data_IF_880696820221
#
_entry.id   IF_880696820221
#
_cell.length_a   1.000
_cell.length_b   1.000
_cell.length_c   1.000
_cell.angle_alpha   90.00
_cell.angle_beta   90.00
_cell.angle_gamma   90.00
#
_symmetry.space_group_name_H-M   'P 1'
#
loop_
_entity.id
_entity.type
_entity.pdbx_description
1 polymer ?
#
# COMPACT_ATOMS: atom_id res chain seq x y z
N UNK A 1 9.18 -17.19 -11.33
CA UNK A 1 9.70 -15.60 -10.87
C UNK A 1 9.03 -15.54 -9.48
N UNK A 2 8.21 -14.21 -9.74
CA UNK A 2 7.21 -14.06 -8.55
C UNK A 2 6.75 -14.72 -7.58
N UNK A 3 5.82 -16.02 -8.30
CA UNK A 3 5.77 -17.11 -6.80
C UNK A 3 6.81 -17.56 -6.08
N UNK A 4 7.97 -17.85 -6.48
CA UNK A 4 8.93 -18.43 -6.02
C UNK A 4 9.16 -17.42 -4.45
N UNK A 5 9.52 -15.98 -5.29
CA UNK A 5 9.88 -14.80 -4.25
C UNK A 5 9.18 -14.98 -3.16
N UNK A 6 7.68 -15.33 -3.30
CA UNK A 6 6.48 -15.40 -2.47
C UNK A 6 6.73 -16.57 -1.63
N UNK A 7 7.41 -17.71 -1.83
CA UNK A 7 7.52 -18.86 -1.50
C UNK A 7 8.50 -18.46 -0.26
N UNK A 8 9.43 -17.57 -0.63
CA UNK A 8 11.21 -17.43 0.16
C UNK A 8 11.23 -15.82 0.59
N UNK A 9 10.37 -15.27 0.81
CA UNK A 9 10.03 -14.05 1.64
C UNK A 9 8.79 -13.93 2.46
N UNK A 10 8.77 -13.53 3.61
CA UNK A 10 8.02 -13.24 5.05
C UNK A 10 7.54 -12.18 4.79
N UNK A 11 7.37 -11.32 3.22
CA UNK A 11 7.41 -9.99 3.24
C UNK A 11 5.65 -9.78 1.99
N UNK A 12 4.90 -9.37 2.02
CA UNK A 12 4.10 -8.93 1.39
C UNK A 12 4.83 -7.93 0.03
N UNK A 13 5.09 -7.98 -1.68
CA UNK A 13 6.05 -7.07 -2.24
C UNK A 13 4.81 -6.78 -3.53
N UNK A 14 5.20 -5.70 -3.64
CA UNK A 14 4.88 -4.51 -4.34
C UNK A 14 5.52 -3.95 -5.41
N UNK A 15 6.19 -3.90 -6.51
CA UNK A 15 6.26 -3.63 -7.37
C UNK A 15 5.95 -2.24 -8.23
N UNK A 16 6.49 -1.27 -7.75
CA UNK A 16 6.55 -0.29 -8.57
C UNK A 16 7.26 0.54 -9.43
N UNK A 17 6.61 0.95 -10.49
CA UNK A 17 7.14 1.54 -11.65
C UNK A 17 6.23 2.56 -12.00
N UNK A 18 7.27 3.74 -12.61
CA UNK A 18 6.47 4.89 -13.19
C UNK A 18 5.63 4.78 -14.18
N UNK A 19 4.57 5.48 -14.33
CA UNK A 19 3.04 5.54 -15.14
C UNK A 19 3.76 5.39 -16.83
N UNK A 20 3.12 5.24 -17.32
CA UNK A 20 3.17 5.34 -18.83
C UNK A 20 3.19 6.63 -19.48
N UNK A 21 2.36 7.54 -18.57
CA UNK A 21 2.29 8.73 -19.13
C UNK A 21 3.09 9.62 -18.44
N UNK A 22 4.10 9.42 -17.76
CA UNK A 22 5.13 9.74 -17.04
C UNK A 22 4.58 10.79 -15.70
N UNK A 23 3.07 10.36 -15.06
CA UNK A 23 2.80 11.28 -14.61
C UNK A 23 2.37 9.90 -12.92
N UNK A 24 3.51 10.44 -12.46
CA UNK A 24 3.28 9.50 -10.89
C UNK A 24 4.28 7.79 -11.22
N UNK A 25 3.14 7.24 -10.66
CA UNK A 25 3.59 5.87 -10.49
C UNK A 25 2.34 4.83 -10.32
N UNK A 26 2.69 3.61 -10.65
CA UNK A 26 1.53 2.32 -10.50
C UNK A 26 2.58 1.44 -9.64
N UNK A 27 1.91 0.22 -9.72
CA UNK A 27 2.36 -1.18 -9.17
C UNK A 27 1.93 -1.90 -10.53
N UNK A 28 2.78 -2.32 -10.76
CA UNK A 28 2.87 -3.07 -11.98
C UNK A 28 2.93 -4.72 -11.96
N UNK A 29 3.34 -5.25 -10.58
CA UNK A 29 3.33 -6.22 -10.18
C UNK A 29 3.42 -6.53 -8.56
N UNK A 30 2.33 -7.81 -8.43
CA UNK A 30 2.87 -8.03 -6.26
C UNK A 30 3.19 -9.13 -6.34
N UNK A 31 3.29 -9.65 -5.14
CA UNK A 31 2.93 -10.81 -4.18
C UNK A 31 2.45 -10.36 -3.02
N UNK A 32 1.40 -11.08 -2.77
CA UNK A 32 0.81 -10.74 -1.74
C UNK A 32 -0.30 -11.34 -0.97
N UNK A 33 0.54 -11.94 0.61
CA UNK A 33 -0.20 -13.25 1.16
C UNK A 33 -0.86 -12.65 2.96
N UNK A 34 -0.41 -11.78 2.99
CA UNK A 34 -1.09 -10.77 4.23
C UNK A 34 -1.51 -9.72 4.24
N UNK A 35 -2.23 -9.56 3.54
CA UNK A 35 -2.66 -7.85 3.52
C UNK A 35 -3.58 -7.33 4.04
N UNK A 36 -4.06 -6.25 4.93
CA UNK A 36 -4.88 -6.02 5.76
C UNK A 36 -5.64 -4.61 5.22
N UNK A 37 -7.30 -5.20 4.37
CA UNK A 37 -8.08 -3.86 4.30
C UNK A 37 -7.84 -3.43 3.20
N UNK A 38 -7.41 -4.49 1.88
CA UNK A 38 -7.49 -3.93 0.52
C UNK A 38 -6.90 -5.03 -0.54
N UNK A 39 -7.90 -5.04 -1.69
CA UNK A 39 -7.16 -5.94 -2.66
C UNK A 39 -6.45 -5.50 -3.80
N UNK A 40 -5.65 -5.80 -4.00
CA UNK A 40 -4.07 -5.44 -4.86
C UNK A 40 -4.37 -5.64 -6.37
N UNK A 41 -5.19 -6.26 -6.52
CA UNK A 41 -5.49 -7.21 -7.73
C UNK A 41 -6.52 -5.82 -8.38
N UNK A 42 -7.19 -4.99 -7.49
CA UNK A 42 -7.74 -3.87 -7.84
C UNK A 42 -7.35 -2.75 -8.15
N UNK A 43 -5.98 -2.58 -7.34
CA UNK A 43 -5.22 -1.04 -7.40
C UNK A 43 -4.45 -1.38 -8.17
N UNK A 44 -3.98 -2.67 -9.43
CA UNK A 44 -2.99 -2.92 -10.22
C UNK A 44 -3.44 -2.05 -11.38
N UNK A 45 -2.29 -0.92 -12.05
CA UNK A 45 -2.18 -0.08 -12.97
C UNK A 45 -2.80 1.22 -12.70
N UNK A 46 -3.28 1.27 -11.45
CA UNK A 46 -4.25 2.41 -10.72
C UNK A 46 -2.70 3.09 -10.10
N UNK A 47 -2.71 4.68 -10.92
CA UNK A 47 -1.85 5.79 -9.88
C UNK A 47 -2.42 5.83 -8.35
N UNK A 48 -0.90 5.90 -8.07
CA UNK A 48 -0.57 6.02 -6.10
C UNK A 48 -1.62 6.80 -5.74
N UNK A 49 -1.91 8.23 -6.71
CA UNK A 49 -2.63 9.28 -6.13
C UNK A 49 -4.01 8.65 -6.17
N UNK A 50 -4.45 7.97 -7.33
CA UNK A 50 -6.23 7.10 -7.22
C UNK A 50 -6.52 6.27 -6.39
N UNK A 51 -5.38 5.19 -5.47
CA UNK A 51 -5.35 3.87 -4.75
C UNK A 51 -5.30 4.11 -3.20
N UNK A 52 -4.91 5.67 -2.87
CA UNK A 52 -4.40 6.47 -1.51
C UNK A 52 -5.74 6.83 -1.50
N UNK A 53 -7.00 7.11 -2.03
CA UNK A 53 -8.18 8.44 -1.92
C UNK A 53 -8.95 8.27 -0.82
N UNK A 54 -8.58 7.11 -0.18
CA UNK A 54 -9.83 6.82 1.14
C UNK A 54 -9.14 7.29 2.47
N UNK A 55 -7.96 7.17 2.62
CA UNK A 55 -6.79 7.96 3.01
C UNK A 55 -6.92 9.02 3.71
N UNK A 56 -6.94 9.36 4.83
CA UNK A 56 -7.24 10.56 5.37
C UNK A 56 -6.40 12.01 5.02
N UNK A 57 -6.66 13.02 4.70
CA UNK A 57 -5.76 14.33 4.24
C UNK A 57 -4.83 13.66 3.12
N UNK A 58 -4.87 12.72 2.21
CA UNK A 58 -4.12 12.26 1.66
C UNK A 58 -3.67 13.20 0.67
N UNK A 59 -4.82 13.49 0.02
CA UNK A 59 -4.57 14.58 -1.25
C UNK A 59 -4.19 15.71 -0.79
N UNK A 60 -4.15 16.49 0.42
CA UNK A 60 -3.69 17.59 1.12
C UNK A 60 -2.65 17.67 1.24
N UNK A 61 -2.09 16.48 1.69
CA UNK A 61 -0.26 16.34 2.36
C UNK A 61 0.67 15.59 2.10
N UNK A 62 0.24 14.85 1.29
CA UNK A 62 0.99 13.38 1.03
C UNK A 62 0.68 12.98 -0.65
N UNK A 63 -0.07 13.45 -1.19
CA UNK A 63 0.19 13.51 -3.23
C UNK A 63 1.53 13.93 -3.52
N UNK A 64 1.27 15.12 -3.40
CA UNK A 64 2.85 15.50 -4.46
C UNK A 64 4.04 15.07 -3.60
N UNK A 65 3.99 15.01 -2.14
CA UNK A 65 5.33 14.41 -1.32
C UNK A 65 5.87 12.83 -1.99
N UNK A 66 4.85 12.26 -2.10
CA UNK A 66 5.16 10.62 -2.24
C UNK A 66 5.58 10.56 -3.71
N UNK A 67 4.87 11.43 -4.97
CA UNK A 67 5.30 10.74 -5.93
C UNK A 67 7.01 11.53 -6.76
N UNK A 68 7.19 12.71 -5.85
CA UNK A 68 8.62 13.22 -5.46
C UNK A 68 9.58 12.07 -4.86
N UNK A 69 8.34 11.64 -3.92
CA UNK A 69 9.68 10.45 -2.66
C UNK A 69 10.50 9.24 -4.15
N UNK A 70 9.53 9.02 -4.58
CA UNK A 70 9.57 7.78 -5.66
C UNK A 70 10.81 8.19 -7.09
N UNK A 71 10.42 9.22 -7.29
CA UNK A 71 11.57 10.48 -8.41
C UNK A 71 12.89 10.32 -7.95
N UNK A 72 13.14 10.51 -6.57
CA UNK A 72 14.42 10.85 -5.74
C UNK A 72 15.25 9.37 -5.17
N UNK A 73 14.30 8.17 -5.32
CA UNK A 73 15.11 6.97 -4.68
C UNK A 73 15.72 6.64 -5.62
N UNK A 74 17.29 6.19 -4.93
CA UNK A 74 18.12 5.54 -6.32
C UNK A 74 18.62 4.13 -5.87
N UNK A 75 19.11 3.73 -7.04
CA UNK A 75 19.91 2.49 -6.90
C UNK A 75 20.65 2.49 -5.54
N UNK A 76 20.41 1.27 -4.53
CA UNK A 76 21.59 1.22 -3.71
C UNK A 76 20.84 2.19 -2.16
N UNK A 77 20.04 2.76 -2.42
CA UNK A 77 19.41 3.52 -1.50
C UNK A 77 18.47 2.63 -0.65
N UNK A 78 18.01 2.32 0.00
CA UNK A 78 17.29 1.49 1.28
C UNK A 78 16.73 2.24 1.92
N UNK A 79 15.51 2.47 1.78
CA UNK A 79 14.02 3.01 2.91
C UNK A 79 13.76 2.40 3.56
N UNK A 80 13.47 2.19 5.16
CA UNK A 80 12.55 1.61 5.62
C UNK A 80 11.61 2.57 6.06
N UNK A 81 10.77 2.38 6.21
CA UNK A 81 9.46 3.58 7.34
C UNK A 81 8.50 2.57 7.95
N UNK A 82 8.39 2.70 9.10
CA UNK A 82 7.08 1.95 9.47
C UNK A 82 6.30 3.08 9.11
N UNK A 83 5.46 2.24 8.74
CA UNK A 83 4.25 2.89 8.38
C UNK A 83 3.48 3.70 9.19
N UNK A 84 3.11 4.88 9.12
CA UNK A 84 2.77 5.97 10.19
C UNK A 84 1.67 6.73 9.83
N UNK A 85 0.82 7.07 10.32
CA UNK A 85 -0.56 7.71 9.81
C UNK A 85 -0.47 8.91 10.76
N UNK A 86 -0.68 10.25 10.91
CA UNK A 86 -0.69 11.61 11.85
C UNK A 86 -1.75 11.11 12.57
N UNK A 87 -1.11 10.92 13.60
CA UNK A 87 -1.99 9.91 14.78
C UNK A 87 -1.78 8.61 14.35
N UNK A 88 -0.61 7.97 15.55
CA UNK A 88 -0.81 6.99 15.88
C UNK A 88 0.03 6.03 14.51
N UNK A 89 0.47 5.47 15.02
CA UNK A 89 1.43 4.36 14.87
C UNK A 89 0.62 3.15 13.45
N UNK A 90 1.05 2.54 12.18
CA UNK A 90 0.49 1.49 11.48
C UNK A 90 0.53 0.32 12.17
N UNK A 91 0.01 0.25 13.40
CA UNK A 91 -0.78 -0.89 14.10
C UNK A 91 -1.95 -0.40 13.68
N UNK A 92 -2.79 -1.49 12.77
CA UNK A 92 -4.04 -1.28 12.91
C UNK A 92 -4.14 -3.06 13.53
N UNK A 93 -5.59 -2.89 14.36
CA UNK A 93 -6.17 -3.49 15.28
C UNK A 93 -6.66 -4.79 14.26
N UNK A 94 -6.41 -5.58 13.98
CA UNK A 94 -7.77 -6.75 13.34
C UNK A 94 -8.50 -7.46 14.93
N UNK A 95 -10.00 -7.01 14.41
CA UNK A 95 -10.62 -7.46 15.39
C UNK A 95 -11.10 -9.14 14.70
N UNK A 96 -10.51 -9.69 13.61
CA UNK A 96 -10.61 -11.00 13.12
C UNK A 96 -9.50 -11.60 13.19
N UNK A 97 -10.04 -13.26 13.97
CA UNK A 97 -8.90 -14.19 13.75
C UNK A 97 -8.30 -14.68 12.83
N UNK A 98 -8.31 -13.86 11.67
CA UNK A 98 -7.48 -14.67 10.31
C UNK A 98 -6.64 -13.62 9.96
N UNK A 99 -5.44 -14.36 9.43
CA UNK A 99 -4.42 -13.26 9.53
C UNK A 99 -4.04 -13.10 7.99
N UNK A 100 -5.37 -13.51 6.98
CA UNK A 100 -5.51 -12.11 5.84
C UNK A 100 -7.01 -11.84 5.45
N UNK A 101 -6.75 -10.14 5.12
CA UNK A 101 -8.15 -9.96 4.33
C UNK A 101 -7.76 -9.34 3.92
N UNK A 102 -8.31 -9.30 2.28
CA UNK A 102 -8.55 -9.11 0.77
C UNK A 102 -9.41 -8.05 0.64
N UNK A 103 -10.32 -7.50 1.51
CA UNK A 103 -11.29 -6.76 1.94
C UNK A 103 -11.17 -5.48 2.77
N UNK A 104 -11.95 -4.40 2.54
CA UNK A 104 -11.85 -3.40 3.06
C UNK A 104 -12.08 -3.78 4.69
N UNK A 105 -11.31 -3.56 5.59
CA UNK A 105 -11.49 -3.54 7.23
C UNK A 105 -11.00 -2.76 8.14
N UNK A 106 -11.45 -1.69 7.64
CA UNK A 106 -11.38 -0.12 8.72
C UNK A 106 -12.31 -0.01 8.80
N UNK A 107 -12.86 -0.31 9.80
CA UNK A 107 -13.83 0.24 10.86
C UNK A 107 -13.57 1.69 11.24
N UNK A 108 -15.34 2.26 10.66
CA UNK A 108 -15.09 4.06 11.01
C UNK A 108 -15.77 4.20 12.37
N UNK A 109 -16.00 5.10 12.81
CA UNK A 109 -16.83 5.61 14.17
C UNK A 109 -17.99 5.43 13.65
N UNK A 110 -18.79 4.71 14.16
CA UNK A 110 -20.31 4.30 13.80
C UNK A 110 -20.81 3.13 13.15
N UNK A 111 -19.31 2.09 12.47
CA UNK A 111 -20.24 0.95 11.55
C UNK A 111 -19.99 0.07 12.98
N UNK A 112 -20.84 -0.91 12.12
CA UNK A 112 -20.83 -2.56 13.19
C UNK A 112 -19.76 -3.44 12.82
N UNK A 113 -19.05 -4.48 13.06
CA UNK A 113 -18.37 -5.30 13.10
C UNK A 113 -18.62 -6.33 11.86
N UNK A 114 -18.03 -6.45 10.80
CA UNK A 114 -18.57 -7.47 9.87
C UNK A 114 -18.59 -9.11 10.67
#
# INVERSE_FOLDING_TARGET
MLQDIGGLVEDDLLFLMPSEDGDGHAPKGFVTCFLNGFNTSKKLNLKLRDIHKPVPQYKERLEKNMDGFFDKLKVGNVVKRANVWLANLQWTIQNTDRPFISFENHLYEGEDTP
#
